data_IF_873191619095
#
_entry.id   IF_873191619095
#
_cell.length_a   1.000
_cell.length_b   1.000
_cell.length_c   1.000
_cell.angle_alpha   90.00
_cell.angle_beta   90.00
_cell.angle_gamma   90.00
#
_symmetry.space_group_name_H-M   'P 1'
#
loop_
_entity.id
_entity.type
_entity.pdbx_description
1 polymer ?
#
# COMPACT_ATOMS: atom_id res chain seq x y z
N UNK A 1 -0.15 11.33 -8.58
CA UNK A 1 0.66 11.11 -9.39
C UNK A 1 0.21 9.42 -10.14
N UNK A 2 0.33 9.26 -11.57
CA UNK A 2 0.30 7.47 -12.24
C UNK A 2 0.55 6.73 -11.03
N UNK A 3 0.17 5.64 -10.93
CA UNK A 3 0.35 4.24 -10.16
C UNK A 3 0.24 3.32 -11.17
N UNK A 4 1.79 2.72 -11.18
CA UNK A 4 1.88 1.92 -12.26
C UNK A 4 1.93 0.24 -10.94
N UNK A 5 1.26 -0.54 -11.59
CA UNK A 5 1.29 -2.15 -11.07
C UNK A 5 2.35 -3.06 -12.12
N UNK A 6 3.21 -2.81 -12.05
CA UNK A 6 4.53 -3.40 -12.61
C UNK A 6 4.63 -4.98 -12.78
N UNK A 7 3.70 -5.67 -11.46
CA UNK A 7 3.17 -7.46 -12.25
C UNK A 7 2.40 -7.40 -12.91
N UNK A 8 1.12 -6.88 -13.33
CA UNK A 8 0.11 -6.46 -13.77
C UNK A 8 0.63 -6.01 -16.01
N UNK A 9 1.10 -5.28 -15.47
CA UNK A 9 1.49 -4.11 -16.58
C UNK A 9 0.38 -2.64 -16.51
N UNK A 10 0.09 -2.69 -15.55
CA UNK A 10 -1.16 -1.68 -15.39
C UNK A 10 -0.93 -0.27 -15.23
N UNK A 11 -1.05 -0.04 -15.56
CA UNK A 11 -0.58 1.95 -15.50
C UNK A 11 -2.06 2.63 -15.41
N UNK A 12 -1.95 3.48 -14.05
CA UNK A 12 -3.66 4.27 -13.59
C UNK A 12 -3.03 5.56 -14.03
N UNK A 13 -3.17 6.06 -15.01
CA UNK A 13 -2.90 7.69 -15.51
C UNK A 13 -4.02 8.29 -14.28
N UNK A 14 -2.92 9.32 -13.74
CA UNK A 14 -3.10 10.55 -12.96
C UNK A 14 -4.17 11.27 -14.21
N UNK A 15 -5.15 12.20 -13.31
CA UNK A 15 -5.52 13.58 -14.03
C UNK A 15 -4.53 14.34 -14.31
N UNK A 16 -4.23 14.72 -15.39
CA UNK A 16 -3.21 15.45 -15.54
C UNK A 16 -3.38 17.10 -14.89
N UNK A 17 -2.10 16.64 -13.86
CA UNK A 17 -2.28 18.08 -13.04
C UNK A 17 -2.59 19.05 -13.62
N UNK A 18 -3.25 20.04 -13.40
CA UNK A 18 -3.51 21.47 -13.56
C UNK A 18 -2.52 22.44 -13.28
N UNK A 19 -2.19 22.98 -14.96
CA UNK A 19 -0.74 23.37 -15.57
C UNK A 19 -0.53 24.87 -14.66
N UNK A 20 -0.89 24.44 -13.21
CA UNK A 20 -0.69 26.04 -12.22
C UNK A 20 0.79 26.14 -11.92
N UNK A 21 1.48 26.94 -11.32
CA UNK A 21 3.04 27.28 -10.81
C UNK A 21 2.78 26.90 -9.41
N UNK A 22 4.03 25.93 -9.08
CA UNK A 22 4.12 25.38 -7.62
C UNK A 22 4.74 25.97 -7.01
N UNK A 23 4.97 27.60 -7.08
CA UNK A 23 5.63 28.28 -6.12
C UNK A 23 4.53 29.33 -5.39
N UNK A 24 4.38 28.84 -4.17
CA UNK A 24 2.96 29.76 -3.31
C UNK A 24 3.13 30.90 -3.44
N UNK A 25 4.02 31.48 -3.49
CA UNK A 25 4.35 33.32 -3.64
C UNK A 25 3.81 33.75 -5.31
N UNK A 26 3.63 33.00 -6.22
CA UNK A 26 3.66 33.29 -7.34
C UNK A 26 2.13 33.78 -7.63
N UNK A 27 1.86 34.34 -8.05
CA UNK A 27 0.37 35.12 -8.73
C UNK A 27 -0.61 34.22 -9.65
N UNK A 28 0.35 33.14 -10.30
CA UNK A 28 -0.21 32.37 -11.31
C UNK A 28 -0.44 31.11 -10.94
N UNK A 29 -0.06 30.98 -9.64
CA UNK A 29 -0.73 29.74 -8.40
C UNK A 29 -2.16 29.73 -8.67
N UNK A 30 -2.77 30.56 -9.25
CA UNK A 30 -4.88 31.09 -9.00
C UNK A 30 -5.08 31.31 -10.43
N UNK A 31 -3.94 32.02 -11.34
CA UNK A 31 -4.75 31.95 -13.30
C UNK A 31 -4.09 30.91 -13.90
N UNK A 32 -3.24 29.75 -13.36
CA UNK A 32 -2.96 28.82 -14.23
C UNK A 32 -1.77 29.09 -15.31
N UNK A 33 -1.98 28.33 -16.41
CA UNK A 33 -1.16 28.52 -17.15
C UNK A 33 -0.96 29.84 -18.17
N UNK A 34 -2.29 30.75 -18.38
CA UNK A 34 -2.08 31.84 -19.56
C UNK A 34 -1.56 31.52 -20.42
N UNK A 35 -1.89 30.44 -21.57
CA UNK A 35 -0.71 30.27 -22.68
C UNK A 35 1.03 30.51 -22.32
N UNK A 36 1.38 30.43 -20.76
CA UNK A 36 2.58 30.56 -20.83
C UNK A 36 3.19 29.18 -20.81
N UNK A 37 4.41 28.85 -21.20
CA UNK A 37 5.09 27.62 -21.43
C UNK A 37 5.63 27.71 -19.60
N UNK A 38 5.45 26.72 -19.02
CA UNK A 38 5.63 25.97 -17.36
C UNK A 38 6.29 24.89 -17.56
N UNK A 39 7.89 25.09 -17.82
CA UNK A 39 8.96 23.59 -17.49
C UNK A 39 8.35 22.89 -16.73
N UNK A 40 7.98 21.95 -16.56
CA UNK A 40 8.57 20.58 -15.38
C UNK A 40 9.56 20.66 -15.25
N UNK A 41 9.77 20.28 -13.71
CA UNK A 41 11.32 20.17 -12.80
C UNK A 41 11.70 19.20 -13.72
N UNK A 42 13.39 19.02 -14.31
CA UNK A 42 13.92 18.08 -14.91
C UNK A 42 13.74 16.88 -14.53
N UNK A 43 14.37 17.08 -12.79
CA UNK A 43 14.61 15.54 -12.14
C UNK A 43 13.00 15.18 -11.96
N UNK A 44 12.27 15.76 -10.82
CA UNK A 44 10.93 15.14 -10.87
C UNK A 44 9.82 14.98 -11.68
N UNK A 45 9.84 15.75 -13.23
CA UNK A 45 9.03 15.86 -14.04
C UNK A 45 7.37 15.98 -13.93
N UNK A 46 7.19 16.81 -12.58
CA UNK A 46 5.78 16.66 -12.04
C UNK A 46 5.95 17.96 -11.69
N UNK A 47 6.39 18.66 -10.39
CA UNK A 47 5.81 20.24 -11.01
C UNK A 47 6.22 21.20 -11.88
N UNK A 48 5.58 22.23 -11.96
CA UNK A 48 5.89 23.04 -12.83
C UNK A 48 6.09 24.79 -12.39
N UNK A 49 6.90 24.88 -13.09
CA UNK A 49 6.92 26.57 -12.35
C UNK A 49 7.26 27.59 -13.85
N UNK A 50 6.32 29.01 -13.82
CA UNK A 50 6.89 29.47 -15.00
C UNK A 50 7.93 30.06 -15.26
N UNK A 51 8.76 30.01 -14.01
CA UNK A 51 10.15 30.93 -14.26
C UNK A 51 11.36 30.08 -13.15
N UNK A 52 12.59 30.16 -13.32
CA UNK A 52 13.50 29.18 -12.90
C UNK A 52 13.14 30.58 -11.14
N UNK A 53 12.78 31.90 -11.01
CA UNK A 53 12.48 31.88 -9.75
C UNK A 53 11.87 31.64 -9.67
N UNK A 54 10.60 31.18 -9.81
CA UNK A 54 9.78 30.53 -9.37
C UNK A 54 10.72 28.96 -8.38
N UNK A 55 10.67 28.28 -9.39
CA UNK A 55 11.43 27.36 -8.64
C UNK A 55 12.40 27.30 -7.54
N UNK A 56 13.65 28.81 -7.85
CA UNK A 56 14.11 28.76 -6.98
C UNK A 56 13.90 29.01 -5.53
N UNK A 57 12.76 29.85 -5.44
CA UNK A 57 11.52 30.64 -3.87
C UNK A 57 11.54 29.10 -3.89
N UNK A 58 10.72 28.12 -4.70
CA UNK A 58 9.81 27.12 -4.37
C UNK A 58 11.20 26.01 -3.35
N UNK A 59 12.32 26.10 -3.96
CA UNK A 59 13.43 24.90 -3.59
C UNK A 59 13.64 24.57 -2.54
N UNK A 60 13.53 25.17 -1.27
CA UNK A 60 13.60 24.71 0.13
C UNK A 60 12.71 23.82 0.37
N UNK A 61 11.33 23.94 0.06
CA UNK A 61 10.58 22.64 0.34
C UNK A 61 10.47 21.92 -1.02
N UNK A 62 10.57 22.48 -2.22
CA UNK A 62 10.38 21.14 -2.95
C UNK A 62 11.17 20.24 -3.17
N UNK A 63 12.75 20.24 -2.58
CA UNK A 63 13.69 19.42 -2.81
C UNK A 63 13.80 18.22 -1.70
N UNK A 64 12.90 18.68 -0.75
CA UNK A 64 12.40 17.46 0.25
C UNK A 64 11.59 16.28 -0.58
N UNK A 65 10.70 16.62 -1.77
CA UNK A 65 10.15 15.39 -2.50
C UNK A 65 10.70 15.39 -3.80
N UNK A 66 11.55 16.23 -4.48
CA UNK A 66 11.73 16.07 -5.64
C UNK A 66 12.21 14.61 -6.23
N UNK A 67 12.89 14.26 -5.31
CA UNK A 67 13.64 12.55 -5.90
C UNK A 67 12.63 11.42 -5.97
N UNK A 68 11.65 11.46 -5.39
CA UNK A 68 10.03 10.70 -5.45
C UNK A 68 10.37 10.04 -7.08
N UNK A 69 10.23 9.04 -7.10
CA UNK A 69 9.79 8.48 -8.80
C UNK A 69 8.36 9.46 -9.50
N UNK A 70 8.25 9.30 -10.47
CA UNK A 70 7.24 9.95 -11.33
C UNK A 70 6.18 9.11 -11.34
N UNK A 71 6.37 7.86 -11.13
CA UNK A 71 5.20 7.04 -10.62
C UNK A 71 5.39 5.89 -9.55
N UNK A 72 3.90 5.55 -8.84
CA UNK A 72 4.34 5.00 -7.69
C UNK A 72 3.87 3.74 -8.29
N UNK A 73 5.02 2.27 -7.68
CA UNK A 73 4.80 0.94 -8.41
C UNK A 73 3.98 0.64 -6.78
N UNK A 74 2.93 0.07 -7.07
CA UNK A 74 1.62 -0.49 -6.00
C UNK A 74 2.65 -2.15 -5.72
N UNK A 75 3.06 -2.96 -6.93
CA UNK A 75 3.49 -4.38 -6.68
C UNK A 75 4.60 -4.04 -6.09
N UNK A 76 5.36 -3.03 -6.11
CA UNK A 76 6.40 -3.56 -5.41
C UNK A 76 6.15 -3.02 -3.80
N UNK A 77 5.45 -1.72 -3.71
CA UNK A 77 5.10 -1.75 -2.25
C UNK A 77 4.72 -2.87 -1.78
N UNK A 78 3.44 -3.67 -2.35
CA UNK A 78 3.10 -4.79 -1.56
C UNK A 78 4.39 -5.55 -1.33
N UNK A 79 5.21 -6.29 -2.17
CA UNK A 79 5.97 -7.03 -1.93
C UNK A 79 7.05 -6.95 -0.64
N UNK A 80 6.93 -5.43 -0.61
CA UNK A 80 7.97 -4.95 0.64
C UNK A 80 7.08 -5.62 2.03
N UNK A 81 5.61 -5.15 1.60
CA UNK A 81 4.66 -5.33 3.12
C UNK A 81 4.13 -6.81 3.50
N UNK A 82 4.96 -7.71 2.11
CA UNK A 82 4.01 -8.80 2.24
C UNK A 82 3.84 -9.54 3.09
N UNK A 83 5.18 -9.79 4.62
CA UNK A 83 5.58 -10.24 5.80
C UNK A 83 4.35 -9.51 6.55
N UNK A 84 4.57 -8.25 6.71
CA UNK A 84 3.10 -7.52 7.23
C UNK A 84 1.45 -8.47 7.07
N UNK A 85 1.79 -7.93 6.08
CA UNK A 85 -0.03 -7.84 5.54
C UNK A 85 0.10 -9.58 5.36
N UNK A 86 1.06 -10.51 5.72
CA UNK A 86 0.47 -11.84 5.81
C UNK A 86 0.26 -12.17 6.98
N UNK A 87 1.48 -11.56 8.58
CA UNK A 87 0.98 -11.34 9.62
C UNK A 87 -0.63 -10.91 10.12
N UNK A 88 -0.98 -9.52 9.65
CA UNK A 88 -2.01 -8.84 10.09
C UNK A 88 -3.42 -9.88 9.28
N UNK A 89 -3.16 -10.75 8.33
CA UNK A 89 -4.24 -11.83 8.01
C UNK A 89 -4.57 -12.81 9.10
N UNK A 90 -3.44 -13.74 9.15
CA UNK A 90 -3.69 -14.50 10.29
C UNK A 90 -3.62 -13.97 11.46
N UNK A 91 -3.84 -12.68 12.38
CA UNK A 91 -4.12 -12.39 13.52
C UNK A 91 -5.81 -11.89 13.41
N UNK A 92 -6.23 -10.89 12.36
CA UNK A 92 -6.97 -10.59 11.82
C UNK A 92 -8.11 -11.69 11.67
N UNK A 93 -7.74 -12.67 11.04
CA UNK A 93 -8.62 -13.80 10.14
C UNK A 93 -8.70 -14.81 11.79
N UNK A 94 -7.58 -14.62 12.86
CA UNK A 94 -7.99 -15.49 14.11
C UNK A 94 -7.58 -17.16 13.58
N UNK A 95 -6.47 -17.21 12.70
CA UNK A 95 -6.56 -18.69 12.02
C UNK A 95 -5.82 -19.34 12.66
N UNK A 96 -5.54 -19.45 13.88
CA UNK A 96 -4.61 -19.86 15.05
C UNK A 96 -5.73 -20.69 15.80
N UNK A 97 -6.73 -20.05 16.12
CA UNK A 97 -8.23 -20.49 16.74
C UNK A 97 -9.08 -20.94 15.98
N UNK A 98 -9.50 -20.26 15.16
CA UNK A 98 -10.32 -20.36 14.13
C UNK A 98 -10.11 -20.63 12.22
N UNK A 99 -9.45 -21.48 11.88
CA UNK A 99 -8.67 -21.73 10.51
C UNK A 99 -9.83 -21.76 9.78
N UNK A 100 -10.88 -22.16 9.84
CA UNK A 100 -11.91 -22.04 9.33
C UNK A 100 -12.65 -20.87 8.04
N UNK A 101 -11.72 -19.76 9.57
CA UNK A 101 -12.43 -18.18 8.72
C UNK A 101 -11.56 -18.21 6.93
N UNK A 102 -10.76 -18.55 6.88
CA UNK A 102 -9.78 -18.62 5.92
C UNK A 102 -10.30 -18.72 4.22
N UNK A 103 -11.69 -19.63 4.82
CA UNK A 103 -12.40 -20.13 3.76
C UNK A 103 -13.86 -18.78 3.74
N UNK A 104 -13.98 -17.96 4.44
CA UNK A 104 -14.96 -17.12 4.29
C UNK A 104 -15.11 -15.53 4.33
N UNK A 105 -13.38 -15.61 5.10
CA UNK A 105 -13.42 -13.74 5.26
C UNK A 105 -11.57 -13.74 5.14
N UNK A 106 -11.49 -12.49 4.43
CA UNK A 106 -10.51 -11.75 3.97
C UNK A 106 -9.86 -10.48 4.87
N UNK A 107 -8.72 -9.81 4.43
CA UNK A 107 -8.37 -8.73 4.72
C UNK A 107 -8.59 -7.68 3.76
N UNK A 108 -9.13 -6.85 4.13
CA UNK A 108 -8.85 -5.55 3.46
C UNK A 108 -8.21 -4.47 4.04
N UNK A 109 -7.25 -3.96 3.19
CA UNK A 109 -6.67 -2.53 3.48
C UNK A 109 -6.97 -1.68 2.43
N UNK A 110 -7.23 -0.57 3.17
CA UNK A 110 -7.53 1.00 2.27
C UNK A 110 -5.91 1.43 2.18
N UNK A 111 -6.31 1.44 1.17
CA UNK A 111 -4.85 2.92 0.91
C UNK A 111 -5.26 4.10 0.30
N UNK A 112 -4.71 4.99 0.53
CA UNK A 112 -4.57 6.10 0.18
C UNK A 112 -2.87 5.90 -0.64
N UNK A 113 -3.04 6.68 -1.97
CA UNK A 113 -2.19 6.86 -2.68
C UNK A 113 -2.26 8.33 -2.73
N UNK A 114 -1.43 9.29 -1.70
CA UNK A 114 -0.84 10.59 -1.43
C UNK A 114 -0.43 11.33 -2.79
N UNK A 115 -0.70 12.11 -3.28
CA UNK A 115 -0.15 13.43 -4.09
C UNK A 115 1.47 14.01 -3.37
N UNK A 116 2.41 14.64 -3.62
CA UNK A 116 3.58 14.72 -3.22
C UNK A 116 2.91 16.28 -1.52
N UNK A 117 1.83 17.00 -2.67
CA UNK A 117 1.30 18.24 -1.87
C UNK A 117 0.54 17.98 -0.73
N UNK A 118 0.31 16.85 0.03
CA UNK A 118 -0.24 16.42 1.16
C UNK A 118 0.90 16.56 1.95
N UNK A 119 1.80 16.11 1.84
CA UNK A 119 2.89 15.68 2.56
C UNK A 119 4.03 16.80 2.99
N UNK A 120 3.33 17.71 4.63
CA UNK A 120 3.59 19.13 4.99
C UNK A 120 5.74 18.91 5.58
N UNK A 121 5.74 19.83 5.87
CA UNK A 121 7.29 19.97 6.29
C UNK A 121 7.34 18.36 7.46
N UNK A 122 6.29 18.84 8.16
CA UNK A 122 6.41 17.38 9.19
C UNK A 122 5.92 15.94 8.78
N UNK A 123 5.49 15.99 7.59
CA UNK A 123 5.14 14.22 7.39
C UNK A 123 5.92 13.21 7.33
N UNK A 124 6.51 12.72 8.57
CA UNK A 124 7.24 11.69 7.78
C UNK A 124 6.81 10.50 7.23
N UNK A 125 6.22 10.62 6.77
CA UNK A 125 5.62 9.05 5.87
C UNK A 125 6.35 8.23 5.03
N UNK A 126 7.17 7.32 5.51
CA UNK A 126 8.14 6.83 4.65
C UNK A 126 7.57 6.06 3.30
N UNK A 127 6.72 6.22 3.33
CA UNK A 127 5.48 5.55 1.41
C UNK A 127 5.08 6.27 0.73
N UNK A 128 4.82 6.34 -0.18
CA UNK A 128 3.61 7.22 -1.00
C UNK A 128 2.28 6.73 -1.06
N UNK A 129 2.23 5.39 -0.42
CA UNK A 129 1.13 4.57 0.09
C UNK A 129 1.07 4.73 1.28
N UNK A 130 -0.21 5.47 1.73
CA UNK A 130 -0.66 5.95 3.19
C UNK A 130 -1.80 4.20 3.45
N UNK A 131 -1.69 3.50 4.80
CA UNK A 131 -2.55 2.80 5.13
C UNK A 131 -3.61 3.53 6.14
N UNK A 132 -4.89 3.10 5.37
CA UNK A 132 -5.68 4.48 6.24
C UNK A 132 -6.42 3.11 7.09
N UNK A 133 -6.79 2.50 6.83
CA UNK A 133 -7.45 1.02 7.38
C UNK A 133 -7.15 -0.13 7.33
N UNK A 134 -7.12 -1.17 8.18
CA UNK A 134 -7.09 -2.78 7.65
C UNK A 134 -7.94 -3.25 8.72
N UNK A 135 -9.12 -4.06 8.03
CA UNK A 135 -10.12 -4.62 8.85
C UNK A 135 -10.59 -5.76 8.20
N UNK A 136 -10.95 -7.03 8.91
CA UNK A 136 -11.02 -8.01 8.54
C UNK A 136 -12.82 -7.77 7.93
N UNK A 137 -13.13 -8.24 6.83
CA UNK A 137 -14.15 -8.87 6.11
C UNK A 137 -14.42 -9.91 5.80
N UNK A 138 -15.74 -10.14 5.48
CA UNK A 138 -16.04 -11.37 4.78
C UNK A 138 -15.73 -11.00 3.11
N UNK A 139 -16.12 -13.18 2.20
CA UNK A 139 -16.42 -13.09 1.23
C UNK A 139 -17.25 -12.14 0.45
N UNK A 140 -18.69 -12.17 1.31
CA UNK A 140 -19.90 -12.11 0.68
C UNK A 140 -20.03 -10.35 0.47
N UNK A 141 -19.52 -9.48 1.09
CA UNK A 141 -19.49 -8.28 1.90
C UNK A 141 -18.47 -8.00 0.76
N UNK A 142 -17.48 -8.69 0.82
CA UNK A 142 -16.13 -8.04 -0.56
C UNK A 142 -17.22 -8.38 -2.23
N UNK A 143 -17.70 -8.99 -2.33
CA UNK A 143 -18.78 -9.57 -3.70
C UNK A 143 -19.97 -8.66 -3.57
N UNK A 144 -20.09 -8.27 -2.28
CA UNK A 144 -21.26 -7.00 -3.02
C UNK A 144 -21.01 -5.52 -2.93
N UNK A 145 -19.62 -5.09 -2.38
CA UNK A 145 -19.45 -3.82 -2.26
C UNK A 145 -18.24 -3.73 -3.22
N UNK A 146 -17.21 -4.53 -3.89
CA UNK A 146 -16.40 -4.58 -4.70
C UNK A 146 -16.65 -5.86 -6.16
N UNK A 147 -17.75 -6.50 -6.43
CA UNK A 147 -18.05 -7.39 -7.04
C UNK A 147 -17.32 -8.30 -7.37
N UNK A 148 -16.01 -8.62 -6.40
CA UNK A 148 -15.29 -9.81 -6.76
C UNK A 148 -15.51 -11.05 -6.63
N UNK A 149 -14.83 -11.83 -7.64
CA UNK A 149 -15.21 -13.28 -7.91
C UNK A 149 -14.81 -13.93 -7.03
N UNK A 150 -15.43 -14.83 -5.88
CA UNK A 150 -15.01 -15.82 -4.98
C UNK A 150 -15.03 -17.09 -5.30
N UNK A 151 -15.62 -17.70 -6.67
CA UNK A 151 -15.67 -18.90 -6.84
C UNK A 151 -14.49 -19.43 -6.76
N UNK A 152 -13.33 -19.07 -7.71
CA UNK A 152 -12.12 -20.11 -7.88
C UNK A 152 -11.18 -19.50 -6.87
N UNK A 153 -11.78 -19.26 -5.70
CA UNK A 153 -10.69 -19.00 -4.80
C UNK A 153 -10.79 -20.40 -3.55
N UNK A 154 -12.18 -20.78 -3.76
CA UNK A 154 -12.51 -22.05 -2.60
C UNK A 154 -12.06 -23.52 -3.12
N UNK A 155 -11.40 -23.83 -4.22
CA UNK A 155 -10.77 -24.85 -5.12
C UNK A 155 -9.18 -24.47 -4.65
N UNK A 156 -8.82 -23.76 -4.88
CA UNK A 156 -7.58 -23.46 -4.56
C UNK A 156 -7.19 -23.41 -2.92
N UNK A 157 -7.96 -23.27 -2.01
CA UNK A 157 -7.78 -22.94 -0.48
C UNK A 157 -8.03 -24.79 -0.50
N UNK A 158 -8.96 -25.29 -0.94
CA UNK A 158 -8.91 -26.34 -0.78
C UNK A 158 -7.93 -27.92 -0.98
N UNK A 159 -7.07 -27.20 -2.12
CA UNK A 159 -6.11 -27.86 -2.21
C UNK A 159 -4.78 -28.10 -1.40
N UNK A 160 -5.02 -27.04 -1.04
CA UNK A 160 -3.54 -26.65 0.06
C UNK A 160 -4.32 -27.38 1.73
N UNK A 161 -5.26 -27.17 1.84
CA UNK A 161 -6.37 -27.62 3.15
C UNK A 161 -5.86 -29.58 2.74
N UNK A 162 -6.15 -30.18 1.78
CA UNK A 162 -6.16 -31.58 1.41
C UNK A 162 -4.49 -31.89 1.70
N UNK A 163 -3.39 -30.74 1.26
CA UNK A 163 -2.11 -31.20 1.39
C UNK A 163 -1.72 -30.85 2.58
N UNK A 164 -2.45 -30.53 3.84
CA UNK A 164 -2.26 -30.69 5.20
C UNK A 164 -1.73 -29.25 5.66
N UNK A 165 -2.27 -27.80 4.94
CA UNK A 165 -1.71 -26.88 5.22
C UNK A 165 -3.23 -26.26 5.42
N UNK A 166 -3.59 -24.89 5.95
CA UNK A 166 -4.60 -23.89 6.75
C UNK A 166 -5.26 -23.61 5.25
N UNK A 167 -4.82 -23.14 4.36
CA UNK A 167 -5.27 -22.84 2.79
C UNK A 167 -5.23 -21.84 2.31
N UNK A 168 -5.77 -20.89 1.51
CA UNK A 168 -5.44 -19.54 0.73
C UNK A 168 -6.00 -18.45 1.37
N UNK A 169 -5.37 -17.53 2.04
CA UNK A 169 -5.55 -16.44 2.83
C UNK A 169 -5.58 -14.80 1.60
N UNK A 170 -6.69 -14.00 1.46
CA UNK A 170 -7.12 -13.46 0.78
C UNK A 170 -6.48 -11.87 1.57
N UNK A 171 -5.69 -11.23 0.92
CA UNK A 171 -5.59 -9.69 1.31
C UNK A 171 -5.75 -8.69 0.22
N UNK A 172 -7.03 -8.18 -0.10
CA UNK A 172 -7.05 -6.83 -0.99
C UNK A 172 -6.85 -5.38 -0.87
N UNK A 173 -6.12 -4.60 -1.17
CA UNK A 173 -5.92 -3.51 -1.22
C UNK A 173 -6.79 -2.34 -2.04
N UNK A 174 -7.23 -1.70 -1.73
CA UNK A 174 -8.69 -0.61 -1.93
C UNK A 174 -7.69 0.57 -1.89
N UNK A 175 -7.21 1.09 -3.21
CA UNK A 175 -6.39 1.99 -2.84
C UNK A 175 -7.46 3.27 -3.97
N UNK A 176 -6.94 4.29 -3.49
CA UNK A 176 -7.83 5.71 -3.11
C UNK A 176 -6.66 6.36 -3.94
N UNK A 177 -6.88 7.17 -5.29
CA UNK A 177 -5.77 7.99 -5.75
C UNK A 177 -6.27 9.42 -5.75
N UNK A 178 -5.40 10.68 -5.74
CA UNK A 178 -6.27 11.79 -5.12
C UNK A 178 -6.53 12.30 -6.85
N UNK A 179 -7.28 14.03 -6.36
CA UNK A 179 -7.92 14.51 -6.80
C UNK A 179 -9.71 13.92 -7.73
N UNK A 180 -9.66 12.67 -7.76
CA UNK A 180 -10.88 12.21 -8.09
C UNK A 180 -11.73 11.13 -7.74
N UNK A 181 -10.66 10.56 -6.65
CA UNK A 181 -11.60 9.40 -5.69
C UNK A 181 -11.43 7.97 -7.06
N UNK A 182 -10.54 7.88 -7.97
CA UNK A 182 -10.38 7.03 -8.59
C UNK A 182 -10.28 5.17 -7.38
N UNK A 183 -10.79 4.71 -7.63
CA UNK A 183 -10.95 3.12 -6.48
C UNK A 183 -10.22 2.32 -7.54
N UNK A 184 -8.72 1.58 -7.60
CA UNK A 184 -8.18 0.40 -7.83
C UNK A 184 -8.13 -0.62 -6.75
N UNK A 185 -8.58 -1.52 -6.99
CA UNK A 185 -8.23 -3.07 -5.87
C UNK A 185 -7.58 -3.87 -6.82
N UNK A 186 -6.12 -4.11 -5.95
CA UNK A 186 -5.28 -5.12 -5.80
C UNK A 186 -5.48 -6.75 -4.97
N UNK A 187 -5.59 -7.49 -5.31
CA UNK A 187 -5.64 -9.08 -4.48
C UNK A 187 -4.19 -9.42 -4.51
N UNK A 188 -3.97 -9.76 -3.03
CA UNK A 188 -2.40 -10.75 -2.76
C UNK A 188 -3.25 -11.92 -2.24
N UNK A 189 -2.63 -12.78 -2.63
CA UNK A 189 -3.16 -14.43 -1.86
C UNK A 189 -1.63 -15.13 -1.11
N UNK A 190 -2.33 -15.64 0.11
CA UNK A 190 -0.85 -15.86 1.07
C UNK A 190 -1.19 -17.46 1.30
N UNK A 191 -0.75 -18.50 0.61
CA UNK A 191 -0.88 -19.83 1.02
C UNK A 191 -0.18 -19.73 2.69
N UNK A 192 -0.96 -20.57 3.21
CA UNK A 192 -0.48 -21.03 4.74
C UNK A 192 -0.75 -22.41 4.50
N UNK A 193 0.65 -22.77 4.74
CA UNK A 193 0.84 -24.02 4.68
C UNK A 193 1.44 -24.92 5.58
N UNK A 194 1.17 -24.72 6.88
CA UNK A 194 1.60 -25.15 7.93
C UNK A 194 0.67 -24.58 8.99
N UNK A 195 0.44 -25.37 10.15
CA UNK A 195 -0.43 -24.88 11.33
C UNK A 195 0.73 -24.12 11.73
N UNK A 196 -0.92 -22.82 12.01
CA UNK A 196 0.00 -22.40 13.56
C UNK A 196 0.17 -22.87 14.67
N UNK A 197 0.80 -22.28 15.51
CA UNK A 197 0.92 -22.81 17.24
C UNK A 197 -0.08 -21.64 17.60
N UNK A 198 -1.11 -21.71 18.72
CA UNK A 198 -1.66 -21.21 19.15
C UNK A 198 -1.23 -20.55 19.64
N UNK A 199 -1.77 -19.21 19.90
CA UNK A 199 -1.21 -17.58 20.32
C UNK A 199 -2.94 -17.13 20.74
N UNK A 200 -2.85 -15.95 21.97
CA UNK A 200 -4.08 -15.33 22.02
C UNK A 200 -3.38 -14.42 20.73
N UNK A 201 -4.65 -13.93 20.10
CA UNK A 201 -5.43 -12.67 19.23
C UNK A 201 -4.80 -11.38 19.85
N UNK A 202 -3.40 -10.81 19.03
CA UNK A 202 -3.63 -9.52 19.58
C UNK A 202 -4.87 -8.28 19.31
N UNK A 203 -5.26 -7.95 20.32
CA UNK A 203 -6.91 -7.21 20.37
C UNK A 203 -6.34 -5.78 19.00
N UNK A 204 -4.78 -5.20 19.19
CA UNK A 204 -5.06 -4.14 18.47
C UNK A 204 -3.51 -4.38 17.17
N UNK A 205 -3.90 -5.16 16.38
CA UNK A 205 -3.34 -6.11 15.26
C UNK A 205 -3.64 -4.71 14.20
N UNK A 206 -4.94 -4.36 13.84
CA UNK A 206 -5.08 -2.77 13.14
C UNK A 206 -4.24 -1.96 13.41
N UNK A 207 -3.89 -1.37 14.56
CA UNK A 207 -3.52 -0.68 15.12
C UNK A 207 -1.66 -0.68 14.40
N UNK A 208 -1.37 -1.72 15.31
CA UNK A 208 -0.17 -2.01 14.87
C UNK A 208 0.20 -2.17 13.17
N UNK A 209 -0.47 -2.99 12.53
CA UNK A 209 -0.37 -3.60 11.06
C UNK A 209 -0.53 -1.80 10.40
N UNK A 210 -1.50 -1.07 10.91
CA UNK A 210 -1.35 0.26 10.18
C UNK A 210 -0.08 1.30 10.27
N UNK A 211 0.29 1.40 11.69
CA UNK A 211 1.58 1.94 12.65
C UNK A 211 2.81 1.28 11.40
N UNK A 212 3.04 0.12 11.55
CA UNK A 212 4.03 -0.43 10.50
C UNK A 212 4.79 -0.09 9.21
N UNK A 213 2.96 0.04 8.54
CA UNK A 213 3.04 0.47 7.06
C UNK A 213 3.40 1.80 7.12
N UNK A 214 2.84 2.84 7.86
CA UNK A 214 3.00 4.04 8.08
C UNK A 214 4.35 4.44 8.26
N UNK A 215 5.11 3.46 8.70
CA UNK A 215 6.19 4.00 9.16
C UNK A 215 6.52 4.55 10.96
N UNK A 216 5.16 4.22 11.32
CA UNK A 216 5.18 4.71 12.82
C UNK A 216 5.57 4.26 13.99
N UNK A 217 5.79 2.61 13.27
CA UNK A 217 6.51 1.92 13.85
C UNK A 217 7.32 0.76 13.29
N UNK A 218 8.88 0.25 13.52
CA UNK A 218 9.55 -0.73 13.15
C UNK A 218 8.67 -1.79 12.79
N UNK A 219 8.76 -2.38 11.41
CA UNK A 219 8.70 -4.03 12.01
C UNK A 219 9.31 -4.94 12.15
N UNK A 220 9.19 -5.10 13.26
CA UNK A 220 9.14 -6.09 14.33
C UNK A 220 8.20 -6.87 14.63
N UNK A 221 7.81 -7.82 14.02
CA UNK A 221 6.98 -8.74 13.63
C UNK A 221 7.10 -9.77 15.02
N UNK A 222 6.20 -9.97 15.80
CA UNK A 222 6.70 -10.88 17.09
C UNK A 222 7.03 -12.34 17.05
N UNK A 223 6.69 -12.71 15.67
CA UNK A 223 7.43 -13.78 15.71
C UNK A 223 8.93 -14.17 14.79
N UNK A 224 9.57 -13.09 14.29
CA UNK A 224 10.28 -12.96 13.66
C UNK A 224 12.11 -13.52 14.32
N UNK A 225 12.11 -13.27 15.58
CA UNK A 225 12.72 -14.38 16.88
C UNK A 225 12.85 -15.46 16.60
N UNK A 226 12.17 -16.66 16.54
CA UNK A 226 11.54 -17.81 16.75
C UNK A 226 12.36 -18.60 15.36
N UNK A 227 11.97 -18.23 14.29
CA UNK A 227 12.62 -18.94 13.58
C UNK A 227 13.65 -18.93 12.60
N UNK A 228 14.69 -18.08 13.25
CA UNK A 228 15.83 -17.71 12.84
C UNK A 228 17.22 -18.50 14.28
N UNK A 229 16.44 -18.93 15.27
CA UNK A 229 17.37 -19.80 16.15
C UNK A 229 17.60 -21.19 15.93
N UNK A 230 17.33 -21.32 14.87
CA UNK A 230 17.29 -22.76 14.59
C UNK A 230 18.52 -23.16 13.48
N UNK A 231 18.71 -22.27 12.88
CA UNK A 231 20.24 -22.49 11.62
C UNK A 231 21.20 -21.90 12.26
N UNK A 232 21.78 -22.68 13.09
CA UNK A 232 23.39 -22.67 13.68
C UNK A 232 24.10 -23.85 14.38
N UNK A 233 24.06 -24.82 13.51
CA UNK A 233 25.61 -26.04 13.60
C UNK A 233 25.08 -27.01 12.71
N UNK A 234 25.75 -26.76 11.83
CA UNK A 234 26.85 -28.58 11.64
C UNK A 234 28.23 -27.11 10.73
N UNK A 235 29.07 -27.38 11.10
CA UNK A 235 30.40 -27.21 9.96
C UNK A 235 30.84 -28.69 10.15
N UNK A 236 31.21 -28.83 8.83
CA UNK A 236 31.84 -29.70 8.71
C UNK A 236 32.61 -29.45 7.21
#
# INVERSE_FOLDING_TARGET
MPILDSRLGLFVKDVNPERICQSTACPRTKIGYGGIKMPACGQCKYVRYCSKSCQRADWRKHKLYCHIPPVLDIARWMEKHEPLFRWALIEGLDLRNQPSNILTHCLLVQLVATDRLMMGPDSSAPSHFYVDSVVRTTFKAMQRNYGMPVDNFAHQSQEIIASGGLGRGIVIFAITTGSHGRKMCRVQYHPILEALPPSPPLADWQITARAIANGDLPLALPWSTAAEAGKDTTTC
#
